data_IF_716260301365
#
_entry.id   IF_716260301365
#
_cell.length_a   1.000
_cell.length_b   1.000
_cell.length_c   1.000
_cell.angle_alpha   90.00
_cell.angle_beta   90.00
_cell.angle_gamma   90.00
#
_symmetry.space_group_name_H-M   'P 1'
#
loop_
_entity.id
_entity.type
_entity.pdbx_description
1 polymer ?
#
# COMPACT_ATOMS: atom_id res chain seq x y z
N UNK A 1 5.93 -10.90 2.81
CA UNK A 1 6.84 -9.74 2.45
C UNK A 1 6.11 -8.83 3.09
N UNK A 2 6.98 -8.08 3.71
CA UNK A 2 6.87 -6.52 4.63
C UNK A 2 5.70 -5.76 3.10
N UNK A 3 4.65 -4.66 4.29
CA UNK A 3 4.23 -3.84 3.25
C UNK A 3 5.19 -2.28 3.89
N UNK A 4 5.63 -2.25 2.44
CA UNK A 4 6.66 -1.06 2.67
C UNK A 4 5.76 0.30 2.63
N UNK A 5 6.05 1.52 3.37
CA UNK A 5 5.39 2.85 3.49
C UNK A 5 6.20 4.33 3.71
N UNK A 6 5.36 4.90 2.62
CA UNK A 6 6.56 6.05 3.55
C UNK A 6 5.70 6.95 3.65
N UNK A 7 5.82 7.86 4.90
CA UNK A 7 5.36 8.46 6.23
C UNK A 7 5.78 9.63 6.12
N UNK A 8 5.14 10.63 6.12
CA UNK A 8 5.34 12.25 6.45
C UNK A 8 4.94 12.86 7.13
N UNK A 9 5.26 13.72 7.74
CA UNK A 9 5.28 14.75 8.85
C UNK A 9 5.40 16.05 8.54
N UNK A 10 4.72 17.18 8.31
CA UNK A 10 4.99 18.77 7.65
C UNK A 10 5.34 19.70 8.90
N UNK A 11 6.27 20.27 8.92
CA UNK A 11 6.70 21.52 9.46
C UNK A 11 5.78 22.23 9.30
N UNK A 12 5.33 23.03 10.92
CA UNK A 12 4.37 23.93 11.42
C UNK A 12 4.44 25.12 10.33
N UNK A 13 5.98 25.37 9.61
CA UNK A 13 5.85 26.79 8.78
C UNK A 13 6.03 26.45 6.90
N UNK A 14 5.22 25.11 7.39
CA UNK A 14 5.05 24.00 5.21
C UNK A 14 6.63 24.37 5.13
N UNK A 15 7.94 24.90 5.19
CA UNK A 15 9.08 24.65 4.73
C UNK A 15 9.65 23.49 4.82
N UNK A 16 9.49 22.51 4.56
CA UNK A 16 9.87 20.86 4.57
C UNK A 16 9.32 19.87 5.50
N UNK A 17 10.16 18.99 5.97
CA UNK A 17 9.07 17.73 6.86
C UNK A 17 9.92 17.66 8.02
N UNK A 18 9.10 17.47 9.54
CA UNK A 18 9.65 17.27 10.99
C UNK A 18 9.83 15.35 10.97
N UNK A 19 9.21 14.62 9.88
CA UNK A 19 9.91 13.67 10.25
C UNK A 19 9.26 13.32 8.39
N UNK A 20 10.15 12.34 7.61
CA UNK A 20 10.25 11.45 6.82
C UNK A 20 10.23 10.14 6.59
N UNK A 21 9.91 9.13 6.47
CA UNK A 21 10.37 8.09 6.84
C UNK A 21 9.95 7.27 6.15
N UNK A 22 10.85 5.77 5.81
CA UNK A 22 10.24 4.47 5.43
C UNK A 22 10.31 3.39 6.60
N UNK A 23 8.81 3.21 6.34
CA UNK A 23 8.24 2.18 7.74
C UNK A 23 7.79 0.71 6.74
N UNK A 24 8.24 -0.34 7.14
CA UNK A 24 7.47 -1.73 7.20
C UNK A 24 6.45 -1.78 7.71
N UNK A 25 5.62 -2.51 7.68
CA UNK A 25 4.54 -3.04 8.17
C UNK A 25 4.76 -4.39 7.74
N UNK A 26 4.74 -5.16 9.18
CA UNK A 26 4.60 -7.11 9.12
C UNK A 26 3.70 -7.10 9.19
N UNK A 27 2.82 -8.73 8.78
CA UNK A 27 1.69 -8.38 7.99
C UNK A 27 1.88 -10.29 9.07
N UNK A 28 0.78 -10.48 10.25
CA UNK A 28 0.59 -11.78 10.71
C UNK A 28 -0.86 -12.32 9.94
N UNK A 29 -1.35 -13.56 9.15
CA UNK A 29 -2.57 -13.47 8.35
C UNK A 29 -2.49 -15.03 8.36
N UNK A 30 -4.00 -15.01 8.48
CA UNK A 30 -4.39 -16.40 7.67
C UNK A 30 -5.67 -16.51 7.14
N UNK A 31 -5.49 -17.51 5.88
CA UNK A 31 -6.07 -17.43 4.58
C UNK A 31 -7.11 -18.73 5.29
N UNK A 32 -8.41 -18.66 5.54
CA UNK A 32 -9.44 -19.24 5.81
C UNK A 32 -10.13 -20.40 4.66
N UNK A 33 -10.48 -19.29 3.92
CA UNK A 33 -11.21 -19.92 2.02
C UNK A 33 -10.64 -18.98 0.93
N UNK A 34 -10.77 -19.59 -0.22
CA UNK A 34 -9.83 -18.72 -1.08
C UNK A 34 -10.49 -19.37 -2.76
N UNK A 35 -10.46 -18.47 -3.30
CA UNK A 35 -10.51 -18.81 -4.86
C UNK A 35 -9.89 -18.11 -6.03
N UNK A 36 -9.55 -18.57 -6.59
CA UNK A 36 -8.92 -17.74 -7.91
C UNK A 36 -10.00 -17.75 -9.41
N UNK A 37 -9.41 -17.20 -10.26
CA UNK A 37 -10.39 -16.89 -11.41
C UNK A 37 -9.64 -16.19 -12.52
N UNK A 38 -10.48 -16.40 -13.73
CA UNK A 38 -10.35 -14.86 -14.84
C UNK A 38 -11.51 -13.86 -14.14
N UNK A 39 -10.71 -12.75 -14.41
CA UNK A 39 -11.05 -11.57 -14.11
C UNK A 39 -10.91 -10.40 -15.31
N UNK A 40 -11.49 -9.20 -15.22
CA UNK A 40 -11.78 -8.13 -15.88
C UNK A 40 -11.98 -6.78 -15.07
N UNK A 41 -10.82 -5.46 -15.22
CA UNK A 41 -10.93 -4.89 -13.95
C UNK A 41 -10.49 -3.59 -14.78
N UNK A 42 -11.77 -2.55 -14.71
CA UNK A 42 -11.93 -1.26 -14.66
C UNK A 42 -11.39 -0.50 -14.05
N UNK A 43 -10.85 0.73 -14.68
CA UNK A 43 -10.29 1.87 -13.29
C UNK A 43 -11.14 3.13 -13.44
N UNK A 44 -11.61 3.66 -12.90
CA UNK A 44 -12.60 5.17 -12.87
C UNK A 44 -11.68 5.89 -12.08
N UNK A 45 -11.69 7.13 -12.54
CA UNK A 45 -10.53 8.22 -11.98
C UNK A 45 -11.51 9.38 -11.51
N UNK A 46 -11.08 9.99 -10.20
CA UNK A 46 -11.36 11.00 -9.73
C UNK A 46 -10.62 12.32 -9.55
N UNK A 47 -11.26 13.79 -9.59
CA UNK A 47 -10.39 14.75 -9.33
C UNK A 47 -9.32 14.37 -8.58
N UNK A 48 -9.32 13.82 -7.96
CA UNK A 48 -8.21 13.64 -6.90
C UNK A 48 -7.48 12.11 -7.13
N UNK A 49 -7.95 11.60 -7.69
CA UNK A 49 -7.36 10.08 -7.79
C UNK A 49 -7.13 9.83 -9.17
N UNK A 50 -5.68 10.15 -9.46
CA UNK A 50 -5.26 9.89 -11.10
C UNK A 50 -4.33 8.55 -11.37
N UNK A 51 -4.99 7.45 -11.53
CA UNK A 51 -4.30 6.43 -11.68
C UNK A 51 -3.48 5.72 -13.17
N UNK A 52 -3.55 7.20 -13.88
CA UNK A 52 -2.78 7.31 -15.16
C UNK A 52 -0.96 6.97 -15.15
N UNK A 53 -0.52 7.08 -14.18
CA UNK A 53 0.63 6.58 -13.87
C UNK A 53 0.68 5.21 -13.70
N UNK A 54 0.08 4.77 -13.50
CA UNK A 54 -0.46 3.11 -13.41
C UNK A 54 -0.55 2.27 -14.96
N UNK A 55 -0.23 1.38 -15.76
CA UNK A 55 -0.01 1.36 -16.70
C UNK A 55 -0.41 -0.12 -16.71
N UNK A 56 -1.99 -0.58 -16.79
CA UNK A 56 -2.70 -2.14 -16.19
C UNK A 56 -1.88 -2.90 -17.61
N UNK A 57 -1.19 -3.44 -17.87
CA UNK A 57 -0.87 -4.59 -19.29
C UNK A 57 -1.53 -5.70 -19.80
N UNK A 58 -1.87 -6.55 -18.23
CA UNK A 58 -2.87 -7.95 -18.91
C UNK A 58 -2.79 -8.30 -17.08
N UNK A 59 -4.37 -8.65 -17.15
CA UNK A 59 -4.57 -9.30 -15.54
C UNK A 59 -3.84 -10.81 -15.36
N UNK A 60 -3.37 -11.35 -14.59
CA UNK A 60 -2.81 -12.65 -14.51
C UNK A 60 -3.86 -13.28 -13.72
N UNK A 61 -4.11 -13.21 -12.18
CA UNK A 61 -5.11 -14.19 -12.14
C UNK A 61 -6.17 -13.00 -10.69
N UNK A 62 -7.18 -13.31 -10.83
CA UNK A 62 -8.00 -13.14 -10.06
C UNK A 62 -8.50 -13.73 -8.75
N UNK A 63 -7.86 -13.22 -7.58
CA UNK A 63 -8.34 -13.82 -6.03
C UNK A 63 -9.10 -13.37 -5.27
N UNK A 64 -10.11 -14.38 -4.96
CA UNK A 64 -10.85 -14.13 -3.77
C UNK A 64 -10.55 -14.94 -2.28
N UNK A 65 -10.29 -14.32 -1.19
CA UNK A 65 -10.41 -15.25 -0.05
C UNK A 65 -10.49 -14.30 1.12
N UNK A 66 -11.03 -15.01 2.32
CA UNK A 66 -11.64 -14.79 3.71
C UNK A 66 -9.91 -14.61 4.65
N UNK A 67 -9.63 -13.80 5.33
CA UNK A 67 -8.29 -13.56 6.13
C UNK A 67 -8.75 -12.66 7.17
N UNK A 68 -8.03 -13.09 8.34
CA UNK A 68 -7.87 -12.83 9.45
C UNK A 68 -6.40 -12.14 9.69
N UNK A 69 -6.18 -10.69 9.52
CA UNK A 69 -5.11 -9.99 9.41
C UNK A 69 -5.01 -9.44 10.93
N UNK A 70 -3.47 -10.09 11.74
CA UNK A 70 -3.03 -8.87 12.50
C UNK A 70 -2.00 -7.67 12.30
N UNK A 71 -2.08 -6.55 12.56
CA UNK A 71 -1.02 -5.73 11.99
C UNK A 71 -0.68 -5.37 12.81
N UNK A 72 0.70 -5.28 13.27
CA UNK A 72 1.36 -5.46 14.41
C UNK A 72 2.30 -4.05 13.83
N UNK A 73 3.39 -3.28 15.07
CA UNK A 73 3.75 -2.33 14.98
C UNK A 73 4.73 -2.15 13.81
N UNK A 74 4.52 -0.92 12.96
CA UNK A 74 5.29 -0.76 11.57
C UNK A 74 6.94 -0.52 12.09
N UNK A 75 7.69 -1.29 11.54
CA UNK A 75 9.13 -0.83 11.73
C UNK A 75 9.77 0.76 11.13
N UNK A 76 10.80 1.25 11.31
CA UNK A 76 10.97 2.51 11.14
C UNK A 76 12.57 1.63 10.09
N UNK A 77 12.36 1.36 8.50
CA UNK A 77 13.41 0.98 7.85
C UNK A 77 14.77 1.85 7.03
N UNK A 78 13.96 3.34 6.95
CA UNK A 78 15.01 4.09 6.75
C UNK A 78 14.07 5.97 7.32
N UNK A 79 15.25 6.93 7.31
CA UNK A 79 15.32 7.92 7.45
C UNK A 79 15.50 8.83 5.74
N UNK A 80 14.59 9.55 5.81
CA UNK A 80 14.70 10.06 4.26
C UNK A 80 14.73 11.49 4.91
N UNK A 81 16.44 11.96 4.60
CA UNK A 81 16.70 13.57 4.96
C UNK A 81 16.34 14.05 3.69
N UNK A 82 14.74 15.08 3.21
CA UNK A 82 14.28 15.54 1.91
C UNK A 82 13.44 16.95 2.69
#
# INVERSE_FOLDING_TARGET
MPSTRFGKIRNADREGFDLAILTAAYLEYTVKNGRSGEIEIEIQSGPRNDPSPVKIETPMIGLYFDCDILVQPAKIIGDLEL
#
